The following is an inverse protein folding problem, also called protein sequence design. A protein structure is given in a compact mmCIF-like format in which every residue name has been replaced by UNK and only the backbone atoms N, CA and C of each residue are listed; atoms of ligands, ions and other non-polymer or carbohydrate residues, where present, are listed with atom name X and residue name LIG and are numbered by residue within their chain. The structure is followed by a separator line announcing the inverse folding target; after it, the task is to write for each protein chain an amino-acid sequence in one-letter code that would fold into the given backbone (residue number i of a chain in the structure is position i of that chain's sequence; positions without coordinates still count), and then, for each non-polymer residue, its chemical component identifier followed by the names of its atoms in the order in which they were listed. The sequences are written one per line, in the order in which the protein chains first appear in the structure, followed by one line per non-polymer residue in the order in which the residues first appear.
data_IF_973598493627
#
_entry.id   IF_973598493627
#
_cell.length_a   1.000
_cell.length_b   1.000
_cell.length_c   1.000
_cell.angle_alpha   90.00
_cell.angle_beta   90.00
_cell.angle_gamma   90.00
#
_symmetry.space_group_name_H-M   'P 1'
#
loop_
_entity.id
_entity.type
_entity.pdbx_description
1 polymer ?
#
# COMPACT_ATOMS: atom_id res chain seq x y z
N UNK A 1 -2.05 9.82 -12.96
CA UNK A 1 -0.34 9.49 -12.50
C UNK A 1 -0.56 7.96 -13.11
N UNK A 2 0.80 7.95 -13.97
CA UNK A 2 1.34 6.47 -14.77
C UNK A 2 2.04 5.66 -13.61
N UNK A 3 2.11 4.32 -13.57
CA UNK A 3 2.30 3.22 -13.07
C UNK A 3 2.41 2.81 -10.97
N UNK A 4 1.27 3.57 -10.89
CA UNK A 4 0.28 3.13 -9.30
C UNK A 4 -0.47 2.08 -9.58
N UNK A 5 -1.05 1.81 -10.89
CA UNK A 5 -0.95 0.24 -11.02
C UNK A 5 -0.52 -0.86 -10.65
N UNK A 6 0.70 -0.39 -11.34
CA UNK A 6 1.53 -1.66 -10.97
C UNK A 6 2.65 -1.63 -9.44
N UNK A 7 2.56 -0.72 -8.70
CA UNK A 7 3.12 -0.56 -7.57
C UNK A 7 2.32 -1.08 -6.37
N UNK A 8 1.09 -0.60 -6.21
CA UNK A 8 0.00 -1.38 -5.65
C UNK A 8 0.01 -2.93 -5.75
N UNK A 9 -0.27 -3.25 -6.79
CA UNK A 9 0.17 -4.95 -7.35
C UNK A 9 1.13 -5.16 -7.05
N UNK A 10 2.56 -4.34 -6.49
CA UNK A 10 3.69 -5.21 -6.14
C UNK A 10 4.48 -5.19 -4.81
N UNK A 11 2.85 -3.99 -4.23
CA UNK A 11 3.02 -3.64 -2.71
C UNK A 11 2.47 -4.58 -1.87
N UNK A 12 1.04 -5.26 -3.03
CA UNK A 12 0.20 -6.44 -1.51
C UNK A 12 0.86 -7.83 -1.72
N UNK A 13 2.35 -7.81 -2.40
CA UNK A 13 2.60 -8.99 -2.54
C UNK A 13 4.36 -8.64 -1.49
N UNK A 14 4.41 -7.66 -1.31
CA UNK A 14 5.51 -7.08 -0.29
C UNK A 14 5.29 -7.27 0.93
N UNK A 15 6.63 -8.49 1.57
CA UNK A 15 6.73 -8.74 3.04
C UNK A 15 6.89 -7.31 3.92
N UNK A 16 7.34 -6.65 3.52
CA UNK A 16 7.55 -5.37 4.32
C UNK A 16 6.46 -4.18 4.42
N UNK A 17 5.88 -4.34 3.28
CA UNK A 17 4.43 -3.32 3.03
C UNK A 17 3.02 -4.32 3.78
N UNK A 18 3.59 -5.38 3.45
CA UNK A 18 2.33 -6.34 4.56
C UNK A 18 2.49 -5.82 5.95
N UNK A 19 3.59 -6.45 6.65
CA UNK A 19 4.17 -6.09 7.88
C UNK A 19 4.23 -4.20 8.60
N UNK A 20 3.99 -3.73 7.63
CA UNK A 20 3.69 -2.51 8.17
C UNK A 20 1.99 -1.75 7.89
N UNK A 21 1.13 -2.63 7.16
CA UNK A 21 0.03 -2.72 7.79
C UNK A 21 -0.16 -3.76 9.11
N UNK A 22 0.18 -4.41 9.16
CA UNK A 22 -0.38 -5.55 10.45
C UNK A 22 0.52 -4.85 11.56
N UNK A 23 1.31 -3.96 11.40
CA UNK A 23 1.54 -2.43 12.71
C UNK A 23 0.87 -1.81 12.83
N UNK A 24 0.32 -1.16 11.60
CA UNK A 24 -0.49 0.21 12.42
C UNK A 24 -1.97 -0.83 12.11
N UNK A 25 -2.45 -1.85 11.84
CA UNK A 25 -4.07 -2.27 12.39
C UNK A 25 -3.98 -3.20 13.70
N UNK A 26 -2.58 -4.05 14.01
CA UNK A 26 -2.45 -4.78 15.08
C UNK A 26 -3.30 -6.60 14.52
N UNK A 27 -3.23 -6.08 13.16
CA UNK A 27 -4.14 -7.43 12.52
C UNK A 27 -2.92 -8.41 11.74
N UNK A 28 -2.87 -9.13 11.27
CA UNK A 28 -2.01 -10.14 10.31
C UNK A 28 -2.81 -9.91 8.96
N UNK A 29 -1.94 -9.44 7.90
CA UNK A 29 -2.54 -8.99 6.68
C UNK A 29 -2.02 -9.96 5.36
N UNK A 30 -2.90 -10.25 4.70
CA UNK A 30 -2.51 -11.28 3.37
C UNK A 30 -2.28 -10.03 2.41
N UNK A 31 -2.26 -10.87 1.18
CA UNK A 31 -1.81 -9.89 -0.02
C UNK A 31 -3.55 -9.95 -0.40
N UNK A 32 -4.38 -10.37 -0.36
CA UNK A 32 -5.63 -10.40 -0.50
C UNK A 32 -6.52 -8.96 0.04
N UNK A 33 -5.83 -8.77 1.19
CA UNK A 33 -6.75 -7.92 2.00
C UNK A 33 -5.47 -6.42 2.08
N UNK A 34 -4.90 -6.88 1.65
CA UNK A 34 -4.11 -5.63 0.80
C UNK A 34 -4.38 -5.28 -0.05
N UNK A 35 -5.04 -5.68 -0.80
CA UNK A 35 -6.01 -5.37 -2.15
C UNK A 35 -6.90 -4.82 -1.94
N UNK A 36 -7.82 -5.07 -1.07
CA UNK A 36 -9.07 -4.82 -0.78
C UNK A 36 -8.49 -3.81 0.07
N UNK A 37 -8.11 -3.44 1.16
CA UNK A 37 -7.53 -1.79 1.58
C UNK A 37 -7.12 -0.99 0.96
N UNK A 38 -6.55 -1.07 -0.74
CA UNK A 38 -6.39 -0.19 -1.27
C UNK A 38 -7.08 -0.04 -2.20
N UNK A 39 -7.90 -0.79 -2.43
CA UNK A 39 -9.39 -0.50 -3.18
C UNK A 39 -10.04 0.53 -2.42
N UNK A 40 -10.43 0.25 -0.96
CA UNK A 40 -11.66 0.94 -0.36
C UNK A 40 -10.74 2.15 0.04
N UNK A 41 -9.41 2.47 0.38
CA UNK A 41 -8.75 3.90 0.75
C UNK A 41 -8.83 4.76 -0.10
N UNK A 42 -8.59 4.14 -1.89
CA UNK A 42 -8.71 4.50 -2.93
C UNK A 42 -9.97 5.16 -3.34
N UNK A 43 -11.06 3.97 -3.00
CA UNK A 43 -12.01 4.32 -3.70
C UNK A 43 -12.49 3.87 -5.16
N UNK A 44 -11.88 2.68 -5.27
CA UNK A 44 -12.02 2.38 -6.88
C UNK A 44 -11.72 0.48 -6.74
N UNK A 45 -12.88 0.39 -8.10
CA UNK A 45 -12.88 -1.03 -8.27
C UNK A 45 -11.74 -1.63 -8.38
N UNK A 46 -10.77 -1.16 -9.34
CA UNK A 46 -9.69 -1.89 -9.89
C UNK A 46 -8.53 -1.33 -9.45
N UNK A 47 -7.45 -1.62 -9.21
CA UNK A 47 -6.27 -0.72 -8.94
C UNK A 47 -5.59 -0.31 -10.16
N UNK A 48 -6.21 -0.90 -11.32
CA UNK A 48 -6.01 -0.23 -12.96
C UNK A 48 -6.50 1.17 -12.92
N UNK A 49 -7.47 1.57 -12.24
CA UNK A 49 -7.93 2.83 -11.97
C UNK A 49 -7.07 4.20 -10.87
N UNK A 50 -5.77 3.55 -10.70
CA UNK A 50 -5.19 4.30 -9.45
C UNK A 50 -4.57 5.27 -10.83
N UNK A 51 -4.15 4.61 -11.77
CA UNK A 51 -3.57 5.23 -13.14
C UNK A 51 -4.36 6.76 -13.91
N UNK A 52 -5.50 6.22 -13.58
CA UNK A 52 -6.58 7.09 -14.70
C UNK A 52 -7.53 8.00 -13.84
N UNK A 53 -7.25 7.76 -12.28
CA UNK A 53 -8.33 9.02 -11.68
C UNK A 53 -7.55 9.30 -10.62
N UNK A 54 -7.63 10.92 -10.87
CA UNK A 54 -6.21 12.00 -10.41
C UNK A 54 -6.60 11.86 -8.48
N UNK A 55 -7.73 11.63 -8.11
CA UNK A 55 -8.16 11.65 -6.89
C UNK A 55 -8.02 9.98 -6.76
N UNK A 56 -7.44 9.16 -6.84
CA UNK A 56 -7.37 7.75 -6.27
C UNK A 56 -5.99 8.08 -6.21
N UNK A 57 -5.44 8.25 -7.36
CA UNK A 57 -3.98 8.46 -7.56
C UNK A 57 -3.20 9.38 -5.91
N UNK A 58 -3.98 10.79 -5.73
CA UNK A 58 -3.23 11.33 -4.90
C UNK A 58 -3.79 11.08 -3.40
N UNK A 59 -5.12 9.88 -3.13
CA UNK A 59 -5.01 8.67 -1.91
C UNK A 59 -4.28 8.12 -1.40
N UNK A 60 -3.91 7.19 -2.84
CA UNK A 60 -2.21 6.11 -2.65
C UNK A 60 -1.55 7.13 -2.68
N UNK A 61 -1.35 8.49 -2.90
CA UNK A 61 0.11 8.77 -2.21
C UNK A 61 0.30 9.06 -1.40
N UNK A 62 -0.83 10.18 -0.82
CA UNK A 62 -0.49 10.55 0.69
C UNK A 62 -0.96 9.82 1.96
N UNK A 63 -1.92 8.71 1.75
CA UNK A 63 -2.85 8.13 2.71
C UNK A 63 -2.17 6.58 2.80
N UNK A 64 -1.17 6.05 1.76
CA UNK A 64 -0.57 5.09 1.49
C UNK A 64 0.82 4.63 1.18
N UNK A 65 1.62 5.55 0.47
CA UNK A 65 2.52 5.42 -0.05
C UNK A 65 3.59 6.06 1.03
N UNK A 66 2.83 7.47 1.34
CA UNK A 66 4.26 8.49 1.84
C UNK A 66 4.12 8.05 3.93
N UNK A 67 2.91 7.68 4.33
CA UNK A 67 2.94 7.00 5.46
C UNK A 67 3.62 5.32 5.81
N UNK A 68 4.09 4.74 4.32
CA UNK A 68 4.78 3.44 4.42
C UNK A 68 6.41 3.61 4.56
N UNK A 69 6.19 4.34 3.89
CA UNK A 69 8.21 5.09 3.17
C UNK A 69 8.34 5.93 4.28
N UNK A 70 7.45 6.72 5.99
CA UNK A 70 7.83 7.03 6.65
C UNK A 70 7.88 5.74 8.02
N UNK A 71 6.84 4.96 7.03
CA UNK A 71 7.36 3.58 9.08
C UNK A 71 8.46 3.00 8.44
N UNK A 72 8.85 2.73 7.00
CA UNK A 72 9.84 1.93 6.34
C UNK A 72 11.51 2.56 7.07
N UNK A 73 11.32 4.03 6.65
CA UNK A 73 12.77 4.67 7.62
C UNK A 73 12.59 4.46 8.77
N UNK A 74 11.73 4.58 9.62
CA UNK A 74 11.76 4.45 11.18
C UNK A 74 11.83 3.20 11.44
N UNK A 75 12.37 1.88 10.53
CA UNK A 75 11.75 0.21 10.85
C UNK A 75 13.09 0.07 10.51
N UNK A 76 14.25 -0.08 10.27
CA UNK A 76 15.18 -0.46 9.62
C UNK A 76 14.99 -2.24 10.07
N UNK A 77 15.26 -2.11 11.72
CA UNK A 77 15.08 -3.89 11.86
C UNK A 77 13.76 -4.92 11.46
N UNK A 78 12.78 -4.19 11.13
CA UNK A 78 11.89 -4.83 10.70
C UNK A 78 12.04 -4.85 9.24
N UNK A 79 12.31 -3.93 8.46
CA UNK A 79 12.70 -4.07 7.03
C UNK A 79 13.77 -5.38 6.90
N UNK A 80 14.99 -5.35 7.78
CA UNK A 80 15.37 -6.29 7.51
C UNK A 80 15.46 -7.65 7.66
N UNK A 81 14.22 -8.16 8.18
CA UNK A 81 13.65 -9.57 8.17
C UNK A 81 13.20 -10.15 6.96
N UNK A 82 13.31 -9.42 5.62
CA UNK A 82 12.56 -9.67 4.87
C UNK A 82 13.87 -9.85 3.70
#
# INVERSE_FOLDING_TARGET
MKGLARLAGIWCNDRVFLAWLEDISGHAFTPDDAVELIRLKCNVGSRRELDADERAASVFLSEIREPFMRWRALHPDEVAKY
#
